data_IF_057354544305
#
_entry.id   IF_057354544305
#
_cell.length_a   1.000
_cell.length_b   1.000
_cell.length_c   1.000
_cell.angle_alpha   90.00
_cell.angle_beta   90.00
_cell.angle_gamma   90.00
#
_symmetry.space_group_name_H-M   'P 1'
#
loop_
_entity.id
_entity.type
_entity.pdbx_description
1 polymer ?
#
# COMPACT_ATOMS: atom_id res chain seq x y z
N UNK A 1 -11.21 10.24 -7.08
CA UNK A 1 -10.13 9.25 -7.75
C UNK A 1 -9.98 7.24 -7.95
N UNK A 2 -9.27 7.03 -6.13
CA UNK A 2 -9.84 6.08 -5.41
C UNK A 2 -11.27 4.84 -5.80
N UNK A 3 -12.40 5.90 -5.30
CA UNK A 3 -12.95 5.20 -5.85
C UNK A 3 -13.34 4.94 -7.29
N UNK A 4 -13.21 5.65 -8.12
CA UNK A 4 -13.03 4.85 -9.71
C UNK A 4 -11.93 4.06 -9.97
N UNK A 5 -10.68 4.18 -9.30
CA UNK A 5 -10.01 2.53 -9.24
C UNK A 5 -10.04 1.51 -8.92
N UNK A 6 -11.25 1.77 -7.33
CA UNK A 6 -11.89 0.23 -6.74
C UNK A 6 -12.86 0.70 -7.59
N UNK A 7 -13.66 0.70 -8.25
CA UNK A 7 -14.53 0.36 -9.25
C UNK A 7 -13.97 -0.06 -10.43
N UNK A 8 -12.81 -0.12 -10.96
CA UNK A 8 -12.30 -0.65 -12.09
C UNK A 8 -11.22 -1.97 -11.55
N UNK A 9 -11.12 -2.10 -10.45
CA UNK A 9 -10.51 -2.92 -9.32
C UNK A 9 -11.66 -4.50 -9.98
N UNK A 10 -12.83 -3.94 -9.06
CA UNK A 10 -14.20 -4.96 -9.16
C UNK A 10 -14.42 -5.04 -10.66
N UNK A 11 -14.33 -4.41 -11.45
CA UNK A 11 -14.63 -4.61 -12.69
C UNK A 11 -14.27 -5.64 -13.37
N UNK A 12 -12.65 -5.60 -13.21
CA UNK A 12 -11.88 -6.41 -13.56
C UNK A 12 -11.87 -7.79 -13.09
N UNK A 13 -12.18 -7.81 -11.81
CA UNK A 13 -12.24 -9.17 -11.26
C UNK A 13 -13.50 -9.48 -10.98
N UNK A 14 -15.12 -9.98 -11.22
CA UNK A 14 -16.03 -9.82 -11.38
C UNK A 14 -16.43 -10.40 -10.42
N UNK A 15 -15.61 -11.97 -10.26
CA UNK A 15 -15.96 -12.91 -8.97
C UNK A 15 -15.53 -12.43 -8.29
N UNK A 16 -14.61 -11.46 -7.64
CA UNK A 16 -14.11 -10.76 -6.43
C UNK A 16 -15.59 -10.05 -6.27
N UNK A 17 -15.11 -9.42 -4.71
CA UNK A 17 -16.04 -8.66 -3.63
C UNK A 17 -14.78 -7.58 -3.19
N UNK A 18 -14.99 -6.38 -3.57
CA UNK A 18 -14.16 -5.40 -3.32
C UNK A 18 -15.08 -4.06 -2.32
N UNK A 19 -14.73 -4.37 -0.96
CA UNK A 19 -15.10 -3.20 -0.41
C UNK A 19 -13.59 -2.44 0.38
N UNK A 20 -14.62 -1.35 0.73
CA UNK A 20 -13.45 0.09 1.57
C UNK A 20 -13.84 -0.63 2.86
N UNK A 21 -12.65 -0.60 3.50
CA UNK A 21 -12.37 -1.19 4.68
C UNK A 21 -12.02 0.62 5.85
N UNK A 22 -12.36 0.58 6.96
CA UNK A 22 -12.03 1.98 7.99
C UNK A 22 -10.81 1.68 8.66
N UNK A 23 -10.48 2.10 9.63
CA UNK A 23 -9.54 1.70 10.47
C UNK A 23 -9.63 0.44 11.49
N UNK A 24 -8.13 -0.58 11.01
CA UNK A 24 -8.22 -1.76 11.72
C UNK A 24 -6.63 -1.47 13.08
N UNK A 25 -7.49 -1.95 13.93
CA UNK A 25 -6.67 -2.05 15.14
C UNK A 25 -5.65 -3.41 15.46
N UNK A 26 -4.76 -3.39 15.69
CA UNK A 26 -3.45 -4.53 15.88
C UNK A 26 -3.98 -5.46 17.31
N UNK A 27 -4.36 -6.89 17.12
CA UNK A 27 -5.30 -7.09 18.19
C UNK A 27 -4.29 -7.32 19.46
N UNK A 28 -3.04 -6.95 19.41
CA UNK A 28 -2.07 -6.88 20.76
C UNK A 28 -1.79 -5.83 20.68
N UNK A 29 -0.86 -5.48 19.89
CA UNK A 29 0.02 -3.52 20.13
C UNK A 29 -1.59 -2.46 19.84
N UNK A 30 -2.18 -2.44 20.50
CA UNK A 30 -3.19 -1.81 20.26
C UNK A 30 -3.15 -0.31 19.71
N UNK A 31 -1.88 0.38 20.12
CA UNK A 31 -1.54 2.29 19.64
C UNK A 31 -1.01 1.80 18.15
N UNK A 32 -0.86 0.47 17.46
CA UNK A 32 -0.96 0.13 16.33
C UNK A 32 -2.14 0.21 15.76
N UNK A 33 -2.40 0.71 14.13
CA UNK A 33 -3.63 0.49 13.43
C UNK A 33 -3.25 0.81 12.22
N UNK A 34 -3.89 0.69 11.00
CA UNK A 34 -3.98 0.73 9.89
C UNK A 34 -5.34 0.72 8.64
N UNK A 35 -6.03 1.78 8.21
CA UNK A 35 -6.71 1.62 7.08
C UNK A 35 -6.15 1.70 6.13
N UNK A 36 -6.26 0.20 5.39
CA UNK A 36 -6.45 0.40 3.86
C UNK A 36 -7.08 0.96 2.95
N UNK A 37 -7.48 0.90 1.40
CA UNK A 37 -7.99 1.64 0.71
C UNK A 37 -9.31 0.63 0.46
N UNK A 38 -9.01 -1.08 0.39
CA UNK A 38 -9.92 -1.61 0.37
C UNK A 38 -9.38 -3.21 0.62
N UNK A 39 -10.65 -4.31 0.82
CA UNK A 39 -10.87 -5.20 0.88
C UNK A 39 -10.57 -6.41 -0.15
N UNK A 40 -10.40 -6.81 -1.03
CA UNK A 40 -10.88 -8.15 -2.48
C UNK A 40 -11.28 -9.51 -1.48
N UNK A 41 -12.22 -10.05 -1.56
CA UNK A 41 -12.61 -11.31 -1.53
C UNK A 41 -12.95 -11.97 -2.64
N UNK A 42 -12.49 -12.76 -2.89
CA UNK A 42 -11.95 -13.61 -4.14
C UNK A 42 -12.76 -15.46 -3.55
N UNK A 43 -13.64 -15.59 -3.75
CA UNK A 43 -14.25 -17.23 -2.47
C UNK A 43 -13.82 -16.93 -1.13
N UNK A 44 -13.17 -17.73 -0.43
CA UNK A 44 -13.03 -17.61 0.39
C UNK A 44 -11.01 -16.86 1.17
N UNK A 45 -10.68 -16.68 -0.09
CA UNK A 45 -9.64 -15.38 0.12
C UNK A 45 -9.76 -14.06 0.18
N UNK A 46 -9.18 -13.75 0.96
CA UNK A 46 -8.82 -11.85 1.09
C UNK A 46 -7.52 -11.29 1.11
N UNK A 47 -7.85 -10.28 -0.15
CA UNK A 47 -6.30 -9.84 0.00
C UNK A 47 -7.19 -8.14 0.03
N UNK A 48 -5.97 -7.52 0.58
CA UNK A 48 -5.60 -5.67 0.60
C UNK A 48 -5.53 -5.08 -0.48
N UNK A 49 -6.09 -3.74 -0.57
CA UNK A 49 -5.67 -2.93 -1.79
C UNK A 49 -5.46 -1.96 -1.45
N UNK A 50 -4.43 -1.45 -1.60
CA UNK A 50 -3.83 0.19 -1.51
C UNK A 50 -3.59 0.82 -2.79
N UNK A 51 -4.19 2.09 -2.59
CA UNK A 51 -4.07 3.08 -4.07
C UNK A 51 -3.53 3.90 -4.05
N UNK A 52 -2.67 4.42 -4.82
CA UNK A 52 -1.88 5.67 -5.15
C UNK A 52 -2.11 6.25 -5.90
N UNK A 53 -2.63 7.38 -6.34
CA UNK A 53 -3.03 8.10 -7.21
C UNK A 53 -1.80 9.35 -7.38
N UNK A 54 -1.44 9.12 -8.68
CA UNK A 54 -0.18 10.25 -8.91
C UNK A 54 -0.54 10.95 -9.80
N UNK A 55 -0.45 12.31 -9.04
CA UNK A 55 -0.94 13.42 -9.97
C UNK A 55 0.46 13.59 -11.08
N UNK A 56 0.10 13.86 -12.33
CA UNK A 56 1.41 13.98 -13.73
C UNK A 56 1.20 15.04 -14.60
N UNK A 57 1.13 16.43 -14.41
CA UNK A 57 0.97 17.66 -15.13
C UNK A 57 1.73 18.08 -16.43
N UNK A 58 2.82 16.90 -16.19
CA UNK A 58 3.80 17.35 -17.78
C UNK A 58 3.78 16.34 -18.73
N UNK A 59 2.25 15.23 -18.28
CA UNK A 59 2.45 14.26 -19.59
C UNK A 59 3.63 12.93 -19.10
N UNK A 60 4.03 12.72 -18.14
CA UNK A 60 5.50 12.25 -18.33
C UNK A 60 4.94 10.58 -17.64
N UNK A 61 5.54 9.59 -18.50
CA UNK A 61 5.24 8.37 -18.57
C UNK A 61 5.79 7.56 -17.10
N UNK A 62 5.42 6.61 -16.88
CA UNK A 62 5.44 6.03 -15.75
C UNK A 62 7.35 5.71 -15.79
N UNK A 63 7.79 5.74 -16.72
CA UNK A 63 9.45 5.05 -16.89
C UNK A 63 10.25 6.38 -16.93
N UNK A 64 9.58 7.76 -17.36
CA UNK A 64 10.20 9.21 -17.24
C UNK A 64 10.26 9.10 -15.92
N UNK A 65 9.62 9.04 -14.79
CA UNK A 65 9.23 9.46 -13.17
C UNK A 65 10.09 8.03 -12.86
N UNK A 66 10.43 7.17 -13.38
CA UNK A 66 11.21 5.99 -12.27
C UNK A 66 12.60 6.33 -12.94
N UNK A 67 12.97 7.18 -14.04
CA UNK A 67 14.26 7.26 -14.48
C UNK A 67 14.84 8.60 -13.51
N UNK A 68 13.51 10.02 -13.77
CA UNK A 68 14.47 11.16 -13.94
C UNK A 68 13.78 11.57 -12.28
N UNK A 69 13.48 10.59 -11.17
CA UNK A 69 12.93 10.99 -9.82
C UNK A 69 13.66 9.93 -9.03
N UNK A 70 14.33 10.10 -8.44
CA UNK A 70 15.37 9.23 -7.29
C UNK A 70 14.48 8.87 -6.14
N UNK A 71 13.33 9.56 -5.73
CA UNK A 71 12.30 9.95 -4.75
C UNK A 71 11.49 8.91 -5.30
N UNK A 72 10.86 8.51 -6.54
CA UNK A 72 10.16 8.25 -6.86
C UNK A 72 9.79 6.62 -6.31
N UNK A 73 8.35 6.24 -6.20
CA UNK A 73 8.72 5.05 -5.02
C UNK A 73 8.10 3.53 -5.62
N UNK A 74 8.83 3.69 -7.17
CA UNK A 74 8.66 2.53 -8.08
C UNK A 74 10.59 2.66 -8.91
N UNK A 75 10.94 1.36 -8.78
CA UNK A 75 12.13 1.07 -9.54
C UNK A 75 12.04 0.19 -10.69
N UNK A 76 12.87 0.50 -11.40
CA UNK A 76 13.16 -0.65 -12.68
C UNK A 76 14.31 -1.26 -12.56
N UNK A 77 14.51 -2.44 -12.57
CA UNK A 77 15.87 -3.03 -12.48
C UNK A 77 15.35 -4.24 -13.45
N UNK A 78 16.59 -4.28 -14.24
CA UNK A 78 16.18 -5.04 -15.23
C UNK A 78 15.27 -5.14 -16.31
N UNK A 79 14.64 -4.17 -16.70
CA UNK A 79 13.42 -4.13 -17.38
C UNK A 79 12.08 -4.65 -16.30
N UNK A 80 11.86 -4.87 -14.70
CA UNK A 80 10.97 -5.11 -13.80
C UNK A 80 10.57 -3.98 -13.04
N UNK A 81 9.64 -3.68 -12.77
CA UNK A 81 9.16 -2.22 -12.29
C UNK A 81 8.54 -3.26 -10.91
N UNK A 82 9.07 -2.73 -10.41
CA UNK A 82 8.73 -2.86 -8.77
C UNK A 82 8.74 -1.49 -7.59
N UNK A 83 7.70 -2.02 -6.03
CA UNK A 83 7.69 -0.91 -5.53
C UNK A 83 8.91 -1.42 -4.51
N UNK A 84 10.13 -0.28 -4.53
CA UNK A 84 10.94 0.28 -3.59
C UNK A 84 11.20 -0.43 -2.26
N UNK A 85 11.77 -1.54 -2.09
CA UNK A 85 11.02 -2.00 -1.00
C UNK A 85 11.89 -1.49 0.67
N UNK A 86 13.06 -0.11 0.30
CA UNK A 86 12.89 0.90 1.30
C UNK A 86 12.29 2.04 1.23
N UNK A 87 11.06 1.90 0.40
CA UNK A 87 10.08 3.33 0.04
C UNK A 87 8.60 3.20 1.16
N UNK A 88 8.43 4.18 1.81
CA UNK A 88 7.41 4.17 2.88
C UNK A 88 5.98 3.47 2.64
N UNK A 89 5.40 3.43 0.85
CA UNK A 89 4.73 2.81 0.78
C UNK A 89 4.55 1.20 1.29
N UNK A 90 5.62 0.50 0.83
CA UNK A 90 6.40 -1.05 1.20
C UNK A 90 5.78 -1.09 2.39
N UNK A 91 6.41 0.12 3.59
CA UNK A 91 6.45 -0.08 5.25
C UNK A 91 4.72 0.09 5.11
N UNK A 92 4.00 1.02 4.68
CA UNK A 92 2.65 1.36 5.53
C UNK A 92 1.62 -0.46 4.65
N UNK A 93 2.06 -0.71 3.83
CA UNK A 93 1.42 -1.79 3.11
C UNK A 93 1.35 -3.09 4.42
N UNK A 94 3.42 -3.18 4.64
CA UNK A 94 3.26 -4.41 5.12
C UNK A 94 3.22 -4.22 7.12
N UNK A 95 2.89 -2.97 7.33
CA UNK A 95 1.88 -2.40 8.61
C UNK A 95 0.57 -2.90 8.18
N UNK A 96 -0.44 -2.48 7.34
CA UNK A 96 -1.32 -2.95 6.82
C UNK A 96 -2.00 -4.54 7.09
N UNK A 97 -0.94 -5.29 6.16
CA UNK A 97 -1.03 -6.72 6.37
C UNK A 97 -0.61 -7.40 7.85
N UNK A 98 0.51 -6.92 8.78
CA UNK A 98 0.27 -7.00 10.18
C UNK A 98 -0.93 -7.13 10.48
N UNK A 99 -1.72 -5.50 10.73
CA UNK A 99 -2.91 -5.39 11.36
C UNK A 99 -4.22 -6.52 11.02
N UNK A 100 -4.22 -6.30 9.82
CA UNK A 100 -4.84 -7.39 9.20
C UNK A 100 -5.22 -9.09 9.40
N UNK A 101 -3.68 -9.28 9.91
CA UNK A 101 -3.68 -10.85 9.62
C UNK A 101 -3.63 -11.47 8.33
N UNK A 102 -3.54 -10.25 7.02
CA UNK A 102 -4.01 -10.57 5.71
C UNK A 102 -2.19 -10.89 5.31
N UNK A 103 -2.63 -11.88 4.29
CA UNK A 103 -0.88 -12.21 3.95
C UNK A 103 -0.87 -11.63 2.37
N UNK A 104 -1.13 -10.79 1.55
CA UNK A 104 -1.22 -10.40 0.67
C UNK A 104 -1.84 -8.76 0.71
N UNK A 105 -1.49 -7.90 -0.40
CA UNK A 105 -1.56 -6.46 -0.82
C UNK A 105 -2.00 -6.47 -2.49
N UNK A 106 -3.08 -5.92 -3.05
CA UNK A 106 -2.72 -5.72 -4.13
C UNK A 106 -2.49 -3.49 -4.07
N UNK A 107 -1.05 -3.56 -4.46
CA UNK A 107 -0.63 -2.47 -4.43
C UNK A 107 -1.21 -1.68 -5.99
N UNK A 108 -1.31 -0.63 -6.07
CA UNK A 108 -1.69 0.00 -7.19
C UNK A 108 -0.86 1.90 -7.39
N UNK A 109 -0.35 1.38 -8.49
CA UNK A 109 -0.52 3.23 -8.74
C UNK A 109 -1.46 3.78 -9.84
N UNK A 110 -2.28 4.85 -9.84
CA UNK A 110 -2.99 5.08 -10.87
C UNK A 110 -2.51 6.43 -11.09
N UNK A 111 -1.96 6.23 -12.33
CA UNK A 111 -1.59 7.70 -13.10
C UNK A 111 -2.57 8.97 -13.80
N UNK A 112 -3.32 9.73 -12.88
CA UNK A 112 -4.25 10.87 -13.79
C UNK A 112 -3.18 11.48 -14.55
N UNK A 113 -3.39 10.92 -16.05
CA UNK A 113 -2.82 11.77 -17.25
C UNK A 113 -4.25 11.63 -18.13
N UNK A 114 -4.20 13.09 -19.09
CA UNK A 114 -4.95 13.20 -19.91
C UNK A 114 -4.41 13.01 -21.46
N UNK A 115 -2.82 12.94 -21.23
CA UNK A 115 -2.31 12.74 -22.67
C UNK A 115 -1.92 10.86 -23.25
N UNK A 116 -2.41 10.47 -21.74
CA UNK A 116 -1.30 8.78 -22.40
C UNK A 116 -2.31 7.90 -22.27
N UNK A 117 -2.63 6.49 -22.41
CA UNK A 117 -3.25 5.93 -22.53
C UNK A 117 -3.68 4.68 -21.39
N UNK A 118 -2.25 4.03 -21.13
CA UNK A 118 -1.80 3.81 -19.72
C UNK A 118 -1.83 4.69 -18.47
N UNK A 119 -2.03 4.04 -17.24
CA UNK A 119 -3.00 4.78 -16.60
C UNK A 119 -2.87 3.97 -15.02
N UNK A 120 -2.21 2.96 -15.22
CA UNK A 120 -2.60 2.09 -13.96
C UNK A 120 -1.38 0.83 -13.95
N UNK A 121 -0.35 0.81 -13.07
CA UNK A 121 0.12 -0.10 -12.79
C UNK A 121 0.26 -1.12 -11.33
N UNK A 122 0.30 -2.20 -11.01
CA UNK A 122 -0.14 -2.99 -10.02
C UNK A 122 0.91 -3.86 -9.54
N UNK A 123 1.06 -4.56 -8.70
CA UNK A 123 1.92 -5.04 -7.78
C UNK A 123 1.43 -5.79 -6.57
N UNK A 124 1.53 -7.23 -6.91
CA UNK A 124 0.74 -7.68 -5.13
C UNK A 124 2.38 -7.70 -4.42
N UNK A 125 1.97 -7.38 -3.23
CA UNK A 125 2.83 -7.05 -2.43
C UNK A 125 2.23 -8.17 -1.51
N UNK A 126 3.26 -9.07 -1.25
CA UNK A 126 3.47 -10.42 0.27
C UNK A 126 4.06 -9.51 1.37
N UNK A 127 3.28 -10.19 2.69
CA UNK A 127 3.47 -9.75 3.95
C UNK A 127 5.06 -11.02 4.33
N UNK A 128 6.25 -9.47 4.55
CA UNK A 128 7.59 -9.73 5.07
C UNK A 128 7.65 -9.97 6.46
N UNK A 129 7.48 -11.17 7.27
CA UNK A 129 7.29 -11.29 9.06
C UNK A 129 8.62 -10.81 9.51
N UNK A 130 9.77 -10.82 8.52
CA UNK A 130 11.35 -10.58 9.39
C UNK A 130 11.17 -9.16 9.57
N UNK A 131 10.51 -8.18 8.53
CA UNK A 131 10.77 -7.16 8.32
C UNK A 131 9.61 -6.22 8.87
N UNK A 132 8.69 -6.95 9.13
CA UNK A 132 7.57 -6.90 10.20
C UNK A 132 8.00 -6.84 11.76
N UNK A 133 9.34 -7.56 12.14
CA UNK A 133 9.31 -7.68 13.64
C UNK A 133 10.44 -6.78 13.53
N UNK A 134 11.44 -6.45 12.63
CA UNK A 134 12.18 -5.69 13.01
C UNK A 134 11.85 -3.96 13.10
N UNK A 135 10.62 -4.30 12.26
CA UNK A 135 9.64 -2.48 12.69
C UNK A 135 8.91 -2.39 13.92
N UNK A 136 8.22 -3.60 14.43
CA UNK A 136 7.37 -3.64 15.83
C UNK A 136 8.33 -3.37 16.54
N UNK A 137 9.70 -3.84 16.31
CA UNK A 137 10.24 -3.46 17.76
C UNK A 137 10.74 -2.00 17.80
N UNK A 138 10.67 -1.37 16.51
CA UNK A 138 10.90 0.11 16.80
C UNK A 138 9.18 1.23 16.94
N UNK A 139 8.76 0.42 16.58
CA UNK A 139 7.28 0.75 16.80
C UNK A 139 7.20 0.90 18.83
N UNK A 140 7.27 -0.02 18.93
CA UNK A 140 7.36 -0.72 20.12
C UNK A 140 7.83 0.30 21.07
N UNK A 141 9.50 0.23 20.47
CA UNK A 141 10.20 1.74 21.48
C UNK A 141 9.69 2.95 21.53
N UNK A 142 8.89 3.45 20.32
CA UNK A 142 8.52 4.57 20.28
C UNK A 142 7.41 5.08 21.14
N UNK A 143 6.59 4.15 21.10
CA UNK A 143 5.60 4.58 21.73
C UNK A 143 5.82 4.46 23.27
N UNK A 144 6.67 3.33 23.61
CA UNK A 144 6.58 3.06 25.34
C UNK A 144 7.45 4.09 25.95
N UNK A 145 8.66 4.34 24.92
CA UNK A 145 9.67 5.13 25.59
C UNK A 145 9.38 6.59 25.50
N UNK A 146 8.93 7.00 24.48
CA UNK A 146 8.75 8.75 23.87
C UNK A 146 7.41 8.84 23.59
N UNK A 147 6.74 8.06 23.24
CA UNK A 147 4.72 8.99 23.06
C UNK A 147 3.70 8.74 24.35
N UNK A 148 4.27 7.30 24.90
CA UNK A 148 3.24 6.88 25.82
C UNK A 148 3.51 8.15 27.23
N UNK A 149 4.62 8.17 27.29
CA UNK A 149 5.30 9.50 28.82
C UNK A 149 4.57 11.05 27.94
N UNK A 150 4.61 10.95 27.24
CA UNK A 150 3.88 12.58 26.76
C UNK A 150 2.80 12.38 27.04
N UNK A 151 1.65 11.19 26.86
CA UNK A 151 0.44 11.89 27.00
C UNK A 151 -0.02 11.14 28.48
N UNK A 152 0.35 10.93 29.25
CA UNK A 152 0.52 10.74 30.50
C UNK A 152 1.13 11.74 31.28
N UNK A 153 1.27 12.59 30.96
CA UNK A 153 1.74 14.32 31.86
C UNK A 153 0.52 15.01 31.50
#
# INVERSE_FOLDING_TARGET
>A
MEDIVRSMVQHMHPQSIVRKTGLVIHPLDQYIAASPDGLIRSGEDYMLLEIKCIFKPDGSSLEELISKRSDFCLSNTNGFISLKRNHKYYFQIQCQLAVTNLQQCLFIIFCNNKLTKEKIYSETINFDCQLWEECLGKFRNFFLNFYLPLIME
#
